data_IF_912619267509
#
_entry.id   IF_912619267509
#
_cell.length_a   1.000
_cell.length_b   1.000
_cell.length_c   1.000
_cell.angle_alpha   90.00
_cell.angle_beta   90.00
_cell.angle_gamma   90.00
#
_symmetry.space_group_name_H-M   'P 1'
#
loop_
_entity.id
_entity.type
_entity.pdbx_description
1 polymer ?
#
# COMPACT_ATOMS: atom_id res chain seq x y z
N UNK A 1 -13.88 -17.14 9.75
CA UNK A 1 -14.10 -15.46 9.39
C UNK A 1 -15.41 -15.37 10.25
N UNK A 2 -16.46 -15.90 10.33
CA UNK A 2 -17.84 -15.34 10.88
C UNK A 2 -17.72 -15.02 12.47
N UNK A 3 -16.65 -15.93 13.23
CA UNK A 3 -16.77 -15.33 14.61
C UNK A 3 -15.84 -14.35 14.35
N UNK A 4 -14.54 -14.38 13.86
CA UNK A 4 -13.82 -13.30 13.98
C UNK A 4 -14.43 -11.70 13.80
N UNK A 5 -15.12 -11.98 12.79
CA UNK A 5 -16.39 -10.60 12.43
C UNK A 5 -17.44 -9.98 13.37
N UNK A 6 -17.86 -10.98 14.27
CA UNK A 6 -18.42 -11.01 15.39
C UNK A 6 -17.77 -10.41 16.31
N UNK A 7 -16.77 -11.26 16.95
CA UNK A 7 -16.07 -10.29 17.72
C UNK A 7 -15.65 -9.52 17.75
N UNK A 8 -14.74 -8.65 16.61
CA UNK A 8 -14.63 -7.47 16.33
C UNK A 8 -15.82 -6.88 16.56
N UNK A 9 -16.95 -6.71 16.16
CA UNK A 9 -17.92 -5.75 16.02
C UNK A 9 -17.99 -5.65 17.43
N UNK A 10 -18.19 -6.97 18.67
CA UNK A 10 -18.27 -6.97 19.76
C UNK A 10 -17.55 -6.28 20.77
N UNK A 11 -16.19 -6.10 20.13
CA UNK A 11 -15.56 -5.68 20.68
C UNK A 11 -15.79 -3.75 20.75
N UNK A 12 -15.94 -3.61 19.68
CA UNK A 12 -16.09 -2.02 19.72
C UNK A 12 -17.96 -1.68 20.12
N UNK A 13 -18.55 -2.36 20.93
CA UNK A 13 -20.21 -2.15 20.87
C UNK A 13 -19.74 -2.26 22.84
N UNK A 14 -19.23 -3.51 22.93
CA UNK A 14 -19.83 -3.56 24.62
C UNK A 14 -18.49 -2.88 25.20
N UNK A 15 -17.25 -3.10 24.32
CA UNK A 15 -16.20 -2.11 25.55
C UNK A 15 -16.36 -0.83 26.28
N UNK A 16 -15.99 -0.05 27.15
CA UNK A 16 -15.72 1.12 27.45
C UNK A 16 -15.07 1.81 26.22
N UNK A 17 -15.21 2.99 25.76
CA UNK A 17 -14.75 4.24 24.84
C UNK A 17 -12.91 3.57 25.24
N UNK A 18 -12.70 3.79 26.50
CA UNK A 18 -11.11 3.78 26.76
C UNK A 18 -10.28 2.88 26.19
N UNK A 19 -11.00 1.71 26.55
CA UNK A 19 -10.35 0.39 25.54
C UNK A 19 -10.65 0.12 24.34
N UNK A 20 -10.94 0.76 23.71
CA UNK A 20 -11.63 -0.04 21.73
C UNK A 20 -10.03 0.29 21.32
N UNK A 21 -9.62 1.14 21.44
CA UNK A 21 -8.31 1.40 20.34
C UNK A 21 -7.14 0.20 20.67
N UNK A 22 -7.10 0.07 21.88
CA UNK A 22 -6.43 -1.02 22.55
C UNK A 22 -6.58 -2.51 22.28
N UNK A 23 -7.91 -2.66 22.45
CA UNK A 23 -8.38 -4.01 22.43
C UNK A 23 -8.61 -4.11 20.60
N UNK A 24 -8.79 -3.12 19.58
CA UNK A 24 -8.68 -3.19 18.53
C UNK A 24 -7.40 -3.86 17.88
N UNK A 25 -6.60 -2.85 18.42
CA UNK A 25 -5.53 -3.29 17.84
C UNK A 25 -4.76 -4.66 18.29
N UNK A 26 -4.72 -5.26 19.36
CA UNK A 26 -4.51 -6.25 19.96
C UNK A 26 -5.42 -7.44 19.75
N UNK A 27 -6.33 -7.22 19.21
CA UNK A 27 -7.28 -8.39 18.83
C UNK A 27 -6.82 -8.72 17.43
N UNK A 28 -6.96 -7.63 16.57
CA UNK A 28 -6.58 -7.36 15.19
C UNK A 28 -4.93 -8.24 14.89
N UNK A 29 -4.11 -7.61 15.41
CA UNK A 29 -3.00 -8.08 15.35
C UNK A 29 -3.03 -9.33 15.93
N UNK A 30 -2.88 -9.94 16.91
CA UNK A 30 -3.10 -11.19 17.32
C UNK A 30 -4.03 -12.36 16.36
N UNK A 31 -4.93 -11.61 15.85
CA UNK A 31 -5.63 -13.05 14.86
C UNK A 31 -4.76 -12.84 13.49
N UNK A 32 -4.00 -11.79 13.31
CA UNK A 32 -3.08 -11.74 11.95
C UNK A 32 -2.09 -12.73 12.39
N UNK A 33 -1.24 -12.65 13.42
CA UNK A 33 -0.07 -13.22 13.61
C UNK A 33 -0.16 -14.75 13.93
N UNK A 34 -1.66 -15.00 14.72
CA UNK A 34 -2.22 -16.36 15.04
C UNK A 34 -2.27 -17.08 13.62
N UNK A 35 -3.03 -16.47 12.91
CA UNK A 35 -3.37 -17.06 11.58
C UNK A 35 -1.73 -17.13 10.68
N UNK A 36 -0.71 -16.59 10.81
CA UNK A 36 0.38 -16.61 9.89
C UNK A 36 1.08 -18.11 10.63
N UNK A 37 0.87 -17.70 11.85
CA UNK A 37 2.28 -18.61 12.90
C UNK A 37 1.09 -20.40 12.75
N UNK A 38 -0.18 -20.55 13.17
CA UNK A 38 -0.57 -21.62 12.99
C UNK A 38 -1.06 -22.16 10.93
N UNK A 39 -0.16 -20.99 10.19
CA UNK A 39 -0.16 -21.93 8.78
C UNK A 39 -1.98 -22.29 8.33
N UNK A 40 -2.27 -21.31 9.13
CA UNK A 40 -4.46 -20.96 8.70
C UNK A 40 -4.90 -21.83 9.65
N UNK A 41 -6.41 -22.10 9.37
CA UNK A 41 -7.06 -23.05 10.31
C UNK A 41 -7.32 -24.09 9.70
N UNK A 42 -6.36 -25.46 10.25
CA UNK A 42 -6.59 -26.93 10.09
C UNK A 42 -8.00 -27.10 10.50
N UNK A 43 -9.36 -27.89 9.78
CA UNK A 43 -10.34 -27.95 10.45
C UNK A 43 -10.12 -29.47 11.63
N UNK A 44 -9.11 -30.44 10.78
CA UNK A 44 -8.91 -31.62 10.87
C UNK A 44 -8.17 -31.64 12.62
N UNK A 45 -7.77 -30.55 12.52
CA UNK A 45 -6.52 -30.16 14.23
C UNK A 45 -7.56 -29.35 15.01
N UNK A 46 -8.15 -28.64 14.71
CA UNK A 46 -9.25 -28.80 15.54
C UNK A 46 -9.86 -29.74 16.21
N UNK A 47 -10.73 -29.95 15.15
CA UNK A 47 -11.41 -31.18 15.63
C UNK A 47 -10.77 -32.10 16.60
N UNK A 48 -9.66 -32.47 16.37
CA UNK A 48 -9.10 -33.41 17.14
C UNK A 48 -8.43 -33.12 18.53
N UNK A 49 -8.14 -31.82 18.54
CA UNK A 49 -8.42 -30.96 19.85
C UNK A 49 -9.69 -30.94 20.61
N UNK A 50 -10.67 -30.38 20.46
CA UNK A 50 -12.27 -30.23 20.79
C UNK A 50 -12.63 -31.81 20.80
N UNK A 51 -12.22 -32.75 20.26
CA UNK A 51 -13.15 -34.36 20.23
C UNK A 51 -11.54 -35.25 20.29
N UNK A 52 -10.62 -35.27 21.12
CA UNK A 52 -9.83 -36.64 20.83
C UNK A 52 -9.79 -37.75 20.75
N UNK A 53 -9.81 -37.96 19.40
CA UNK A 53 -9.84 -39.63 19.41
C UNK A 53 -8.70 -40.30 20.19
N UNK A 54 -9.26 -41.51 20.28
CA UNK A 54 -8.02 -42.58 20.72
C UNK A 54 -6.89 -42.53 19.53
N UNK A 55 -6.23 -42.84 19.31
CA UNK A 55 -5.24 -43.52 18.50
C UNK A 55 -5.42 -44.60 17.59
N UNK A 56 -5.92 -44.74 16.33
CA UNK A 56 -6.20 -46.26 15.67
C UNK A 56 -4.80 -47.43 15.46
N UNK A 57 -4.53 -48.41 16.28
CA UNK A 57 -3.89 -49.19 15.87
C UNK A 57 -2.80 -48.93 14.65
N UNK A 58 -3.55 -48.70 13.64
CA UNK A 58 -2.75 -48.51 12.44
C UNK A 58 -1.43 -46.82 12.50
N UNK A 59 -1.63 -46.55 13.11
CA UNK A 59 -1.22 -44.58 13.52
C UNK A 59 -1.96 -43.76 12.16
N UNK A 60 -2.76 -43.85 11.71
CA UNK A 60 -3.49 -42.99 10.53
C UNK A 60 -4.22 -42.23 11.68
N UNK A 61 -4.04 -41.06 11.68
CA UNK A 61 -5.42 -40.49 11.81
C UNK A 61 -6.45 -40.65 11.28
N UNK A 62 -7.75 -40.97 12.29
CA UNK A 62 -9.15 -41.01 12.08
C UNK A 62 -9.41 -40.13 10.76
N UNK A 63 -9.62 -40.32 9.89
CA UNK A 63 -10.70 -39.14 8.91
C UNK A 63 -11.64 -38.94 9.21
N UNK A 64 -11.60 -37.56 10.62
CA UNK A 64 -12.93 -36.86 10.60
C UNK A 64 -13.46 -35.96 9.44
N UNK A 65 -14.69 -35.40 9.72
CA UNK A 65 -15.17 -34.37 9.14
C UNK A 65 -14.55 -32.95 9.08
N UNK A 66 -13.66 -32.50 9.69
CA UNK A 66 -12.65 -31.63 9.79
C UNK A 66 -11.26 -31.94 8.91
N UNK A 67 -10.92 -32.94 8.49
CA UNK A 67 -9.75 -33.21 7.65
C UNK A 67 -10.86 -33.25 6.06
N UNK A 68 -11.80 -33.70 6.07
CA UNK A 68 -12.30 -33.99 4.91
C UNK A 68 -12.17 -32.32 4.30
N UNK A 69 -13.00 -31.08 5.25
CA UNK A 69 -12.87 -29.75 5.22
C UNK A 69 -11.75 -29.61 4.87
N UNK A 70 -10.35 -29.86 5.11
CA UNK A 70 -9.29 -29.31 4.56
C UNK A 70 -8.98 -29.78 3.38
N UNK A 71 -9.50 -31.05 3.28
CA UNK A 71 -9.01 -31.43 1.58
C UNK A 71 -9.86 -30.58 0.58
N UNK A 72 -10.95 -29.86 0.78
CA UNK A 72 -11.24 -28.92 -0.15
C UNK A 72 -10.62 -27.43 -0.28
N UNK A 73 -10.00 -27.28 -1.16
CA UNK A 73 -8.81 -25.86 -1.25
C UNK A 73 -10.03 -24.78 -1.66
N UNK A 74 -9.62 -23.73 -1.32
CA UNK A 74 -10.18 -22.38 -1.21
C UNK A 74 -10.64 -22.33 -2.93
N UNK A 75 -11.56 -21.15 -3.18
CA UNK A 75 -11.84 -20.93 -4.76
C UNK A 75 -10.85 -19.63 -4.42
N UNK A 76 -10.33 -19.63 -3.83
CA UNK A 76 -8.99 -18.18 -4.21
C UNK A 76 -7.72 -19.12 -3.49
N UNK A 77 -6.66 -19.18 -4.36
CA UNK A 77 -5.65 -19.79 -3.87
C UNK A 77 -4.88 -19.02 -2.92
N UNK A 78 -5.00 -17.91 -2.14
CA UNK A 78 -3.85 -17.29 -1.86
C UNK A 78 -5.31 -16.14 -1.24
N UNK A 79 -5.63 -17.29 -0.05
CA UNK A 79 -6.83 -16.03 0.42
C UNK A 79 -6.34 -15.60 2.15
N UNK A 80 -5.09 -16.12 2.32
CA UNK A 80 -4.65 -15.23 3.52
C UNK A 80 -4.22 -13.92 2.82
N UNK A 81 -4.06 -13.65 1.52
CA UNK A 81 -4.09 -12.45 1.04
C UNK A 81 -5.40 -11.40 1.53
N UNK A 82 -6.33 -12.06 0.97
CA UNK A 82 -7.61 -11.58 1.20
C UNK A 82 -7.72 -11.78 3.33
N UNK A 83 -7.37 -12.53 4.20
CA UNK A 83 -7.76 -12.21 4.86
C UNK A 83 -7.19 -10.78 5.87
N UNK A 84 -5.50 -10.56 5.37
CA UNK A 84 -4.83 -9.41 5.50
C UNK A 84 -6.03 -7.97 5.21
N UNK A 85 -6.32 -8.30 3.80
CA UNK A 85 -6.86 -6.88 3.88
C UNK A 85 -8.10 -7.30 4.47
N UNK A 86 -8.97 -7.96 4.66
CA UNK A 86 -9.79 -8.01 5.71
C UNK A 86 -9.41 -7.11 7.18
N UNK A 87 -8.64 -7.32 8.05
CA UNK A 87 -8.13 -7.15 8.97
C UNK A 87 -7.33 -5.51 8.55
N UNK A 88 -7.34 -5.11 7.94
CA UNK A 88 -7.46 -3.52 8.07
C UNK A 88 -8.88 -3.29 7.88
N UNK A 89 -9.67 -3.69 7.35
CA UNK A 89 -11.39 -3.06 7.12
C UNK A 89 -11.67 -3.65 8.77
N UNK A 90 -11.45 -4.56 9.64
CA UNK A 90 -12.20 -4.74 10.75
C UNK A 90 -11.43 -3.26 11.41
N UNK A 91 -10.03 -2.85 11.21
CA UNK A 91 -9.64 -2.30 12.03
C UNK A 91 -9.88 -0.83 11.95
N UNK A 92 -10.45 -0.26 10.59
CA UNK A 92 -11.23 0.84 9.76
C UNK A 92 -12.52 0.77 10.67
N UNK A 93 -13.14 -0.21 10.69
CA UNK A 93 -14.45 0.24 11.41
C UNK A 93 -14.74 0.72 13.02
N UNK A 94 -13.79 -0.24 13.65
CA UNK A 94 -14.04 0.06 14.53
C UNK A 94 -12.85 1.32 15.20
N UNK A 95 -11.89 1.97 14.50
CA UNK A 95 -11.54 3.19 14.75
C UNK A 95 -11.88 4.28 14.13
N UNK A 96 -13.42 4.31 13.05
CA UNK A 96 -14.22 5.31 12.85
C UNK A 96 -15.26 5.48 13.65
N UNK A 97 -15.20 4.23 14.02
CA UNK A 97 -16.64 4.39 15.38
C UNK A 97 -16.34 4.86 16.33
N UNK A 98 -14.95 4.62 17.03
CA UNK A 98 -14.17 5.13 18.10
C UNK A 98 -14.38 6.40 18.15
N UNK A 99 -13.27 7.35 17.09
CA UNK A 99 -13.58 8.62 16.42
C UNK A 99 -14.79 9.37 16.67
N UNK A 100 -16.21 9.10 16.15
CA UNK A 100 -17.42 9.30 15.97
C UNK A 100 -17.97 9.05 17.30
N UNK A 101 -17.29 8.49 18.03
CA UNK A 101 -17.60 8.68 19.55
C UNK A 101 -17.07 9.70 20.46
N UNK A 102 -15.63 10.04 20.14
CA UNK A 102 -15.15 11.38 20.90
C UNK A 102 -15.60 12.48 20.24
N UNK A 103 -15.67 12.71 18.75
CA UNK A 103 -16.65 14.11 17.87
C UNK A 103 -17.72 14.24 18.88
N UNK A 104 -18.75 13.27 19.72
CA UNK A 104 -19.69 13.21 20.13
C UNK A 104 -19.88 13.87 21.50
N UNK A 105 -18.73 13.50 22.08
CA UNK A 105 -18.65 13.67 23.87
C UNK A 105 -17.74 14.72 24.09
N UNK A 106 -16.77 15.40 23.35
CA UNK A 106 -15.23 15.83 23.75
C UNK A 106 -16.04 17.75 23.56
N UNK A 107 -15.24 17.82 24.53
CA UNK A 107 -14.81 19.02 25.24
C UNK A 107 -13.91 19.86 23.54
N UNK A 108 -13.84 20.90 23.33
CA UNK A 108 -13.50 21.22 22.31
C UNK A 108 -11.82 21.03 22.65
N UNK A 109 -11.03 20.93 23.84
CA UNK A 109 -9.90 20.98 24.13
C UNK A 109 -9.02 19.38 23.57
N UNK A 110 -10.36 18.40 23.83
CA UNK A 110 -10.03 17.08 23.52
C UNK A 110 -10.00 16.29 21.79
N UNK A 111 -10.97 17.60 21.08
CA UNK A 111 -10.48 17.84 19.93
C UNK A 111 -9.45 18.21 19.52
N UNK A 112 -8.68 19.16 20.15
CA UNK A 112 -7.32 19.62 19.81
C UNK A 112 -6.54 18.28 19.88
N UNK A 113 -6.38 17.19 20.17
CA UNK A 113 -5.72 16.54 20.34
C UNK A 113 -4.94 15.77 18.98
N UNK A 114 -6.33 15.63 18.40
CA UNK A 114 -5.90 15.16 16.83
C UNK A 114 -5.92 16.05 15.77
N UNK A 115 -4.43 15.80 15.34
CA UNK A 115 -4.17 16.71 13.94
C UNK A 115 -4.75 16.90 13.01
N UNK A 116 -5.30 15.90 12.84
CA UNK A 116 -6.17 15.42 11.59
C UNK A 116 -7.36 15.92 11.78
N UNK A 117 -8.08 16.39 12.88
CA UNK A 117 -9.28 16.90 12.65
C UNK A 117 -8.78 18.13 12.97
N UNK A 118 -7.68 18.74 13.21
CA UNK A 118 -7.26 20.10 13.14
C UNK A 118 -7.30 20.80 12.08
N UNK A 119 -7.21 20.11 10.90
CA UNK A 119 -7.16 20.47 9.68
C UNK A 119 -8.82 20.74 8.85
N UNK A 120 -9.84 20.55 9.83
CA UNK A 120 -11.09 20.36 9.76
C UNK A 120 -12.10 21.50 10.09
N UNK A 121 -11.31 21.94 11.56
CA UNK A 121 -11.81 23.36 13.11
C UNK A 121 -10.80 24.30 12.73
N UNK A 122 -9.89 24.54 11.57
CA UNK A 122 -9.05 25.61 11.71
C UNK A 122 -9.34 26.54 10.60
N UNK A 123 -10.27 26.09 9.69
CA UNK A 123 -11.20 27.00 8.78
C UNK A 123 -11.98 28.07 9.34
N UNK A 124 -11.69 29.14 9.74
CA UNK A 124 -12.67 30.14 10.31
C UNK A 124 -13.59 30.50 9.21
N UNK A 125 -14.40 29.73 8.57
CA UNK A 125 -15.83 29.55 8.36
C UNK A 125 -16.29 27.97 8.68
N UNK A 126 -17.27 28.01 9.83
CA UNK A 126 -18.25 26.37 9.36
C UNK A 126 -18.55 26.30 7.95
N UNK A 127 -17.46 26.22 6.88
CA UNK A 127 -18.06 25.40 5.55
C UNK A 127 -19.41 24.87 6.04
N UNK A 128 -20.32 24.82 5.72
CA UNK A 128 -21.47 24.24 5.62
C UNK A 128 -21.00 23.03 4.51
N UNK A 129 -20.72 22.07 4.86
CA UNK A 129 -20.57 20.50 4.43
C UNK A 129 -21.49 20.33 3.48
N UNK A 130 -21.49 20.41 2.78
CA UNK A 130 -22.58 19.92 1.46
C UNK A 130 -22.49 18.33 1.45
N UNK A 131 -23.12 17.46 2.27
CA UNK A 131 -23.01 16.05 2.41
C UNK A 131 -23.15 14.97 0.87
N UNK A 132 -23.50 16.32 -0.16
CA UNK A 132 -24.21 15.29 -1.59
C UNK A 132 -23.34 15.45 -2.09
N UNK A 133 -22.19 16.52 -2.02
CA UNK A 133 -20.85 16.74 -2.67
C UNK A 133 -19.56 16.73 -1.64
N UNK A 134 -19.02 15.53 -1.10
CA UNK A 134 -17.73 15.61 -0.39
C UNK A 134 -16.84 15.25 -1.32
N UNK A 135 -15.55 15.90 -1.05
CA UNK A 135 -14.99 15.57 -1.62
C UNK A 135 -13.79 14.21 -1.13
N UNK A 136 -13.10 13.56 -1.35
CA UNK A 136 -12.32 12.30 -1.04
C UNK A 136 -12.29 12.27 0.25
N UNK A 137 -11.10 13.74 0.77
CA UNK A 137 -10.58 13.67 2.15
C UNK A 137 -11.94 13.90 3.03
N UNK A 138 -12.69 14.67 2.98
CA UNK A 138 -14.08 15.09 3.67
C UNK A 138 -15.01 13.52 3.98
N UNK A 139 -14.90 12.66 2.74
CA UNK A 139 -15.52 11.21 2.90
C UNK A 139 -14.74 10.33 4.14
N UNK A 140 -14.02 10.96 3.71
CA UNK A 140 -12.97 10.08 4.94
C UNK A 140 -12.64 10.48 6.47
N UNK A 141 -12.67 11.61 6.47
CA UNK A 141 -12.60 12.24 7.70
C UNK A 141 -13.77 12.51 8.54
N UNK A 142 -15.31 12.52 7.57
CA UNK A 142 -16.31 13.18 8.12
C UNK A 142 -17.16 11.97 8.78
N UNK A 143 -17.55 11.93 9.72
CA UNK A 143 -17.76 10.34 10.82
C UNK A 143 -19.26 10.58 10.39
N UNK A 144 -19.88 8.95 10.31
CA UNK A 144 -20.88 8.61 9.91
C UNK A 144 -22.35 8.74 10.53
N UNK A 145 -23.45 8.68 10.69
CA UNK A 145 -24.20 8.90 11.59
C UNK A 145 -24.30 7.79 12.25
N UNK A 146 -24.88 7.90 13.34
CA UNK A 146 -24.86 6.86 14.62
C UNK A 146 -25.65 5.19 13.93
N UNK A 147 -26.60 5.37 13.70
CA UNK A 147 -27.24 4.50 13.25
C UNK A 147 -26.46 3.47 12.28
N UNK A 148 -25.93 4.10 11.32
CA UNK A 148 -24.79 3.37 10.07
C UNK A 148 -23.84 2.62 10.71
N UNK A 149 -23.15 2.63 12.14
CA UNK A 149 -22.53 1.78 12.67
C UNK A 149 -22.98 0.11 13.64
N UNK A 150 -24.09 -0.05 12.04
CA UNK A 150 -24.87 -1.03 12.79
C UNK A 150 -24.24 -2.49 12.01
N UNK A 151 -24.03 -3.79 12.94
CA UNK A 151 -24.01 -5.03 12.30
C UNK A 151 -23.96 -5.10 10.82
N UNK A 152 -25.44 -4.86 10.31
CA UNK A 152 -25.45 -4.84 8.95
C UNK A 152 -24.84 -4.14 7.82
N UNK A 153 -24.71 -3.38 8.46
CA UNK A 153 -23.68 -2.25 7.29
C UNK A 153 -22.04 -2.78 7.69
N UNK A 154 -21.69 -3.26 8.69
CA UNK A 154 -20.50 -3.41 8.99
C UNK A 154 -19.93 -4.74 8.20
N UNK A 155 -21.14 -5.77 8.03
CA UNK A 155 -21.13 -6.61 7.76
C UNK A 155 -21.01 -6.71 5.96
N UNK A 156 -21.61 -5.26 5.39
CA UNK A 156 -21.92 -5.49 4.13
C UNK A 156 -20.52 -4.87 3.31
N UNK A 157 -19.89 -3.63 4.70
CA UNK A 157 -18.55 -3.05 4.27
C UNK A 157 -17.13 -3.81 4.22
N UNK A 158 -17.37 -5.13 5.05
CA UNK A 158 -16.21 -5.81 5.01
C UNK A 158 -16.38 -7.22 3.88
N UNK A 159 -17.86 -7.49 3.42
CA UNK A 159 -17.80 -8.54 2.62
C UNK A 159 -18.00 -7.65 1.42
N UNK A 160 -18.40 -6.68 1.08
CA UNK A 160 -18.30 -5.68 -0.22
C UNK A 160 -17.66 -6.20 -1.32
N UNK A 161 -18.12 -7.35 -2.08
CA UNK A 161 -17.27 -8.32 -3.20
C UNK A 161 -16.06 -7.52 -3.54
N UNK A 162 -16.26 -6.68 -4.66
CA UNK A 162 -15.33 -6.01 -5.38
C UNK A 162 -14.35 -5.49 -5.04
N UNK A 163 -14.22 -5.11 -3.43
CA UNK A 163 -12.76 -4.47 -2.43
C UNK A 163 -12.47 -5.92 -1.53
N UNK A 164 -13.53 -6.60 -1.27
CA UNK A 164 -13.09 -7.57 -0.46
C UNK A 164 -12.02 -8.75 -1.20
N UNK A 165 -12.23 -8.74 -2.75
CA UNK A 165 -11.49 -9.93 -3.41
C UNK A 165 -9.82 -9.26 -3.70
N UNK A 166 -9.69 -7.86 -3.98
CA UNK A 166 -8.58 -7.09 -4.13
C UNK A 166 -8.47 -5.98 -4.32
N UNK A 167 -9.54 -5.14 -4.69
CA UNK A 167 -10.40 -3.98 -4.35
C UNK A 167 -9.19 -2.81 -3.80
N UNK A 168 -9.12 -1.64 -4.24
CA UNK A 168 -8.53 -0.45 -3.49
C UNK A 168 -8.99 -0.50 -1.81
N UNK A 169 -8.17 0.00 -1.37
CA UNK A 169 -8.87 0.01 0.63
C UNK A 169 -9.57 1.22 0.59
N UNK A 170 -10.74 1.21 1.30
CA UNK A 170 -11.53 2.32 1.63
C UNK A 170 -11.89 2.54 3.02
N UNK A 171 -12.04 3.32 3.94
CA UNK A 171 -12.89 3.68 4.89
C UNK A 171 -13.94 3.56 5.49
N UNK A 172 -14.37 2.81 6.36
CA UNK A 172 -15.81 2.40 7.20
C UNK A 172 -16.87 4.22 6.14
N UNK A 173 -16.33 4.97 6.87
CA UNK A 173 -16.96 6.10 6.49
C UNK A 173 -17.09 6.82 5.14
N UNK A 174 -15.98 6.41 4.35
CA UNK A 174 -16.04 6.67 2.97
C UNK A 174 -17.02 5.75 2.28
N UNK A 175 -16.95 4.40 2.40
CA UNK A 175 -18.18 3.91 2.20
C UNK A 175 -19.41 3.91 2.13
N UNK A 176 -19.47 3.97 3.68
CA UNK A 176 -21.11 4.26 4.18
C UNK A 176 -21.56 6.03 3.16
N UNK A 177 -20.65 6.82 3.41
CA UNK A 177 -20.84 8.17 2.95
C UNK A 177 -21.15 8.25 1.25
N UNK A 178 -20.65 7.41 0.35
CA UNK A 178 -20.67 6.87 -0.98
C UNK A 178 -21.93 6.05 -1.18
N UNK A 179 -22.44 5.05 -0.29
CA UNK A 179 -23.84 4.85 -0.19
C UNK A 179 -24.83 5.31 -0.55
N UNK A 180 -24.90 6.63 0.50
CA UNK A 180 -25.89 7.42 0.75
C UNK A 180 -25.73 8.41 -0.26
N UNK A 181 -24.94 8.68 -0.84
CA UNK A 181 -24.78 9.79 -1.88
C UNK A 181 -23.42 9.34 -2.74
N UNK A 182 -24.45 8.88 -4.14
CA UNK A 182 -23.34 8.48 -5.42
C UNK A 182 -22.31 9.65 -5.93
N UNK A 183 -20.92 9.30 -5.75
CA UNK A 183 -20.09 11.02 -6.18
C UNK A 183 -20.53 11.09 -7.86
N UNK A 184 -20.89 12.34 -7.84
CA UNK A 184 -20.51 13.02 -9.09
C UNK A 184 -18.77 12.84 -10.20
N UNK A 185 -18.56 12.14 -9.19
CA UNK A 185 -16.98 11.85 -10.35
C UNK A 185 -17.55 10.34 -10.89
N UNK A 186 -18.36 9.89 -11.13
CA UNK A 186 -18.88 8.96 -11.64
C UNK A 186 -19.94 8.81 -12.41
N UNK A 187 -19.36 9.22 -13.97
CA UNK A 187 -20.10 9.26 -15.16
C UNK A 187 -20.03 7.98 -16.03
N UNK A 188 -20.71 7.72 -16.91
CA UNK A 188 -21.10 7.06 -17.75
C UNK A 188 -19.39 6.82 -18.82
N UNK A 189 -18.96 8.06 -19.20
CA UNK A 189 -17.97 8.41 -20.17
C UNK A 189 -16.76 8.39 -19.15
N UNK A 190 -16.75 8.55 -18.09
CA UNK A 190 -15.25 8.12 -17.60
C UNK A 190 -15.11 7.01 -16.91
N UNK A 191 -16.46 6.25 -16.48
CA UNK A 191 -16.18 4.96 -16.50
C UNK A 191 -15.84 3.73 -17.56
N UNK A 192 -16.39 4.22 -19.10
CA UNK A 192 -16.02 3.74 -20.37
C UNK A 192 -14.90 4.12 -20.83
N UNK A 193 -13.87 5.28 -20.60
CA UNK A 193 -12.90 5.28 -21.01
C UNK A 193 -11.80 4.53 -19.29
N UNK A 194 -12.44 4.32 -18.53
CA UNK A 194 -11.51 3.50 -17.42
C UNK A 194 -11.49 2.29 -17.94
N UNK A 195 -12.80 1.42 -18.31
CA UNK A 195 -12.38 0.12 -18.65
C UNK A 195 -11.61 -0.28 -20.18
N UNK A 196 -11.63 1.30 -21.33
CA UNK A 196 -10.65 1.12 -22.20
C UNK A 196 -9.24 1.03 -21.55
N UNK A 197 -9.13 1.68 -20.71
CA UNK A 197 -7.63 2.29 -20.42
C UNK A 197 -7.17 0.35 -19.62
N UNK A 198 -8.21 -0.06 -18.85
CA UNK A 198 -7.82 -1.52 -18.38
C UNK A 198 -7.32 -2.00 -19.05
N UNK A 199 -8.25 -2.34 -20.40
CA UNK A 199 -8.35 -3.91 -21.68
C UNK A 199 -7.19 -2.86 -22.30
N UNK A 200 -6.54 -2.21 -22.41
CA UNK A 200 -5.05 -1.52 -22.89
C UNK A 200 -4.28 -2.19 -22.12
N UNK A 201 -4.34 -1.85 -20.63
CA UNK A 201 -3.07 -2.43 -19.68
C UNK A 201 -3.00 -4.14 -19.90
N UNK A 202 -4.51 -4.76 -19.62
CA UNK A 202 -4.26 -6.02 -20.29
C UNK A 202 -3.46 -6.36 -21.25
N UNK A 203 -4.07 -5.89 -22.08
CA UNK A 203 -3.15 -6.22 -23.90
C UNK A 203 -1.66 -6.03 -23.43
N UNK A 204 -1.20 -5.25 -23.04
CA UNK A 204 0.21 -4.36 -22.52
C UNK A 204 0.74 -5.64 -21.93
N UNK A 205 0.10 -6.30 -20.94
CA UNK A 205 0.49 -7.51 -19.95
C UNK A 205 1.09 -8.81 -20.60
N UNK A 206 -0.25 -9.15 -21.88
CA UNK A 206 -0.39 -10.69 -22.71
C UNK A 206 0.79 -10.31 -23.80
N UNK A 207 0.94 -9.08 -24.32
CA UNK A 207 2.05 -8.84 -25.08
C UNK A 207 3.78 -8.83 -24.54
N UNK A 208 3.08 -8.17 -23.82
CA UNK A 208 4.85 -8.65 -22.49
C UNK A 208 5.41 -10.12 -22.34
N UNK A 209 4.41 -10.88 -21.96
CA UNK A 209 4.76 -12.12 -21.24
C UNK A 209 4.75 -12.95 -22.20
N UNK A 210 3.92 -12.70 -23.43
CA UNK A 210 4.37 -13.48 -25.07
C UNK A 210 5.76 -13.19 -25.50
N UNK A 211 6.24 -12.08 -25.32
CA UNK A 211 7.83 -11.90 -25.80
C UNK A 211 8.24 -11.64 -24.89
N UNK A 212 8.34 -11.31 -23.70
CA UNK A 212 9.71 -11.34 -23.26
C UNK A 212 9.26 -12.41 -21.39
N UNK A 213 9.84 -13.01 -21.87
CA UNK A 213 10.51 -14.05 -21.14
C UNK A 213 11.03 -14.55 -19.35
N UNK A 214 10.89 -12.90 -19.17
CA UNK A 214 11.66 -12.56 -17.93
C UNK A 214 11.36 -13.49 -16.69
N UNK A 215 9.98 -13.57 -16.84
CA UNK A 215 9.92 -14.61 -15.74
C UNK A 215 10.11 -15.80 -15.23
N UNK A 216 10.16 -16.84 -16.56
CA UNK A 216 10.89 -18.08 -17.19
C UNK A 216 12.45 -18.11 -16.48
N UNK A 217 12.71 -16.87 -17.17
CA UNK A 217 14.83 -16.89 -16.85
C UNK A 217 14.64 -16.86 -15.25
N UNK A 218 13.70 -15.93 -14.28
CA UNK A 218 14.49 -15.93 -12.96
C UNK A 218 13.59 -17.29 -12.02
N UNK A 219 12.78 -17.80 -13.37
CA UNK A 219 12.39 -18.81 -11.87
C UNK A 219 13.20 -19.84 -12.80
N UNK A 220 14.14 -19.88 -14.04
CA UNK A 220 14.99 -20.93 -14.02
C UNK A 220 16.59 -21.01 -13.21
N UNK A 221 16.49 -19.67 -12.46
CA UNK A 221 17.49 -19.00 -11.57
C UNK A 221 19.28 -19.28 -12.69
N UNK A 222 19.35 -19.37 -14.03
CA UNK A 222 20.49 -19.49 -14.19
C UNK A 222 21.61 -18.29 -13.97
N UNK A 223 23.10 -19.22 -13.90
CA UNK A 223 24.02 -18.21 -14.00
C UNK A 223 24.53 -17.08 -14.02
N UNK A 224 24.46 -16.16 -13.52
CA UNK A 224 24.01 -14.46 -13.36
C UNK A 224 25.55 -14.16 -14.00
N UNK A 225 26.26 -14.74 -13.81
CA UNK A 225 27.84 -14.69 -14.74
C UNK A 225 27.84 -14.52 -16.22
N UNK A 226 26.98 -15.13 -16.83
CA UNK A 226 26.75 -15.46 -18.01
C UNK A 226 25.91 -13.84 -18.50
N UNK A 227 25.43 -13.32 -18.32
CA UNK A 227 24.69 -12.02 -18.66
C UNK A 227 25.56 -10.92 -18.53
N UNK A 228 25.81 -9.92 -19.30
CA UNK A 228 26.50 -8.77 -19.45
C UNK A 228 25.84 -7.95 -18.14
N UNK A 229 26.08 -6.70 -18.11
CA UNK A 229 25.41 -5.77 -17.11
C UNK A 229 24.04 -5.06 -17.77
N UNK A 230 24.39 -4.69 -19.14
CA UNK A 230 23.53 -4.43 -19.86
C UNK A 230 21.88 -5.83 -19.65
N UNK A 231 22.45 -6.68 -20.08
CA UNK A 231 21.14 -7.51 -20.18
C UNK A 231 20.70 -7.95 -18.64
N UNK A 232 21.32 -7.87 -17.48
CA UNK A 232 21.00 -8.29 -16.38
C UNK A 232 19.78 -6.99 -15.49
N UNK A 233 20.47 -5.32 -16.00
CA UNK A 233 19.80 -3.98 -15.53
C UNK A 233 18.33 -4.15 -16.29
N UNK A 234 18.44 -5.09 -17.73
CA UNK A 234 17.04 -5.11 -18.84
C UNK A 234 16.49 -5.95 -18.34
N UNK A 235 16.53 -7.21 -17.78
CA UNK A 235 15.76 -8.39 -17.26
C UNK A 235 15.02 -7.75 -16.13
N UNK A 236 16.40 -7.27 -14.90
CA UNK A 236 15.47 -6.33 -13.62
C UNK A 236 14.72 -5.33 -14.38
N UNK A 237 14.67 -4.61 -15.07
CA UNK A 237 13.54 -3.47 -15.29
C UNK A 237 12.30 -3.82 -15.83
N UNK A 238 12.59 -5.11 -16.90
CA UNK A 238 11.45 -5.33 -17.30
C UNK A 238 10.77 -6.65 -16.55
N UNK A 239 10.93 -7.15 -15.50
CA UNK A 239 10.65 -8.22 -14.53
C UNK A 239 9.69 -7.34 -13.18
N UNK A 240 10.55 -6.01 -13.04
CA UNK A 240 9.49 -5.12 -12.32
C UNK A 240 8.70 -4.60 -12.91
N UNK A 241 8.67 -3.88 -14.20
CA UNK A 241 7.37 -3.87 -14.96
C UNK A 241 6.16 -4.80 -14.96
N UNK A 242 6.82 -5.67 -15.16
CA UNK A 242 5.83 -6.90 -14.79
C UNK A 242 5.20 -7.01 -13.56
N UNK A 243 5.76 -7.07 -12.60
CA UNK A 243 5.23 -6.77 -11.44
C UNK A 243 4.18 -5.54 -11.36
N UNK A 244 4.99 -5.22 -11.49
CA UNK A 244 4.05 -3.64 -11.77
C UNK A 244 2.65 -3.80 -11.96
N UNK A 245 2.65 -4.37 -13.64
CA UNK A 245 1.57 -4.36 -14.47
C UNK A 245 0.62 -5.57 -13.52
N UNK A 246 0.92 -6.92 -12.80
CA UNK A 246 0.63 -7.75 -12.76
C UNK A 246 -0.28 -7.66 -11.30
N UNK A 247 0.14 -6.36 -10.52
CA UNK A 247 -0.57 -5.55 -9.49
C UNK A 247 -1.79 -4.93 -10.04
N UNK A 248 -1.32 -3.93 -10.94
CA UNK A 248 -2.24 -2.77 -11.52
C UNK A 248 -3.66 -3.46 -11.94
N UNK A 249 -3.13 -4.58 -12.37
CA UNK A 249 -4.36 -5.12 -13.24
C UNK A 249 -5.30 -6.07 -12.43
N UNK A 250 -5.21 -6.68 -11.09
CA UNK A 250 -6.57 -6.83 -10.32
C UNK A 250 -7.11 -5.48 -9.61
N UNK A 251 -6.36 -4.42 -9.66
CA UNK A 251 -6.48 -3.36 -8.39
C UNK A 251 -7.33 -2.52 -9.71
N UNK A 252 -7.37 -2.40 -10.47
CA UNK A 252 -8.11 -2.02 -11.89
C UNK A 252 -9.06 -2.52 -12.43
N UNK A 253 -9.08 -3.49 -12.24
CA UNK A 253 -10.24 -4.39 -12.48
C UNK A 253 -11.58 -4.35 -11.32
N UNK A 254 -11.09 -4.46 -10.16
CA UNK A 254 -12.12 -4.76 -8.91
C UNK A 254 -12.29 -2.55 -9.00
N UNK A 255 -11.33 -2.38 -9.39
CA UNK A 255 -11.91 -0.71 -8.93
C UNK A 255 -12.82 -0.38 -10.38
N UNK A 256 -13.07 -0.87 -11.22
CA UNK A 256 -14.01 -0.65 -12.32
C UNK A 256 -15.49 -1.29 -12.28
N UNK A 257 -15.61 -2.50 -10.93
CA UNK A 257 -16.58 -3.02 -11.23
C UNK A 257 -16.96 -2.35 -9.87
N UNK A 258 -16.32 -1.88 -8.80
CA UNK A 258 -16.63 -0.78 -7.95
C UNK A 258 -17.55 0.76 -8.27
N UNK A 259 -16.48 1.28 -9.73
CA UNK A 259 -17.28 2.34 -10.44
C UNK A 259 -18.84 1.93 -10.69
N UNK A 260 -19.09 0.73 -11.54
CA UNK A 260 -20.41 0.12 -12.08
C UNK A 260 -21.32 0.32 -10.71
N UNK A 261 -20.74 -0.19 -9.66
CA UNK A 261 -21.26 -0.21 -8.36
C UNK A 261 -21.97 1.43 -8.28
N UNK A 262 -21.46 1.76 -8.21
CA UNK A 262 -21.21 3.47 -7.75
C UNK A 262 -20.94 4.05 -7.14
N UNK A 263 -19.55 2.96 -6.32
CA UNK A 263 -18.43 3.10 -5.53
C UNK A 263 -17.14 3.95 -5.74
N UNK A 264 -16.43 5.11 -6.10
CA UNK A 264 -15.20 5.40 -6.47
C UNK A 264 -14.12 5.12 -5.74
N UNK A 265 -13.71 4.27 -4.96
CA UNK A 265 -12.33 3.95 -4.59
C UNK A 265 -10.89 4.81 -5.28
N UNK A 266 -10.12 5.22 -4.30
CA UNK A 266 -8.84 5.18 -5.48
C UNK A 266 -8.02 4.67 -5.88
N UNK A 267 -7.42 5.02 -6.96
CA UNK A 267 -6.54 4.57 -7.81
C UNK A 267 -5.23 4.30 -7.01
N UNK A 268 -4.88 2.93 -7.11
CA UNK A 268 -3.63 2.74 -6.31
C UNK A 268 -2.64 1.98 -6.95
N UNK A 269 -2.15 2.69 -8.33
CA UNK A 269 -1.29 3.01 -8.81
C UNK A 269 -1.45 4.75 -9.70
N UNK A 270 -0.84 5.44 -9.11
CA UNK A 270 -1.03 7.14 -9.96
C UNK A 270 -0.35 6.80 -11.23
N UNK A 271 0.64 6.17 -11.31
CA UNK A 271 1.89 6.65 -12.16
C UNK A 271 2.83 5.16 -12.41
N UNK A 272 3.20 5.21 -13.79
CA UNK A 272 3.96 3.78 -13.97
C UNK A 272 5.33 4.11 -13.13
N UNK A 273 5.84 2.81 -12.59
CA UNK A 273 6.77 3.00 -12.17
C UNK A 273 7.94 3.46 -12.37
N UNK A 274 8.49 3.39 -13.50
CA UNK A 274 9.53 4.13 -14.55
C UNK A 274 9.02 5.45 -14.98
N UNK A 275 7.94 6.22 -14.25
CA UNK A 275 7.73 7.68 -14.80
C UNK A 275 7.66 7.83 -12.84
N UNK A 276 8.84 7.82 -11.82
CA UNK A 276 9.47 8.16 -10.89
C UNK A 276 10.31 8.78 -10.47
N UNK A 277 10.96 9.41 -10.06
CA UNK A 277 12.34 9.99 -9.74
C UNK A 277 12.25 10.10 -8.30
N UNK A 278 11.41 9.88 -7.48
CA UNK A 278 11.21 10.05 -5.79
C UNK A 278 11.03 8.86 -5.29
N UNK A 279 11.59 8.76 -4.29
CA UNK A 279 11.57 7.80 -3.43
C UNK A 279 10.48 7.88 -2.81
N UNK A 280 10.06 8.88 -1.92
CA UNK A 280 9.47 9.33 -1.60
C UNK A 280 7.57 9.47 -2.23
N UNK A 281 7.79 9.98 -3.20
CA UNK A 281 6.72 10.29 -4.44
C UNK A 281 6.06 8.65 -4.62
N UNK A 282 7.28 7.90 -4.98
CA UNK A 282 6.79 6.83 -5.12
C UNK A 282 6.09 5.85 -4.26
N UNK A 283 6.37 5.78 -3.43
CA UNK A 283 5.66 5.03 -2.21
C UNK A 283 4.33 5.57 -1.45
N UNK A 284 4.58 6.80 -1.74
CA UNK A 284 2.88 7.49 -1.92
C UNK A 284 1.87 7.19 -3.36
N UNK A 285 2.77 7.21 -3.91
CA UNK A 285 1.89 6.28 -5.15
C UNK A 285 1.38 5.19 -5.11
N UNK A 286 2.08 4.35 -4.75
CA UNK A 286 2.19 2.60 -4.63
C UNK A 286 1.47 2.40 -3.68
N UNK A 287 0.49 1.21 -4.17
CA UNK A 287 -0.68 0.91 -3.13
C UNK A 287 -1.01 2.11 -2.59
N UNK A 288 -1.75 3.09 -3.53
CA UNK A 288 -2.05 4.24 -3.22
C UNK A 288 -3.20 4.32 -1.52
N UNK A 289 -4.12 3.54 -1.52
CA UNK A 289 -5.36 3.10 -1.05
C UNK A 289 -4.89 2.68 0.54
N UNK A 290 -3.74 1.80 0.77
CA UNK A 290 -3.04 1.25 1.75
C UNK A 290 -2.24 2.29 2.12
N UNK A 291 -1.50 3.29 1.69
CA UNK A 291 -0.73 4.11 2.02
C UNK A 291 -2.03 4.99 2.80
N UNK A 292 -2.74 5.29 2.27
CA UNK A 292 -3.68 6.18 3.12
C UNK A 292 -4.42 5.79 4.32
N UNK A 293 -4.75 4.28 3.93
CA UNK A 293 -4.98 3.51 5.33
C UNK A 293 -4.12 3.36 6.35
N UNK A 294 -2.73 3.77 6.41
CA UNK A 294 -1.64 3.45 6.94
C UNK A 294 -1.42 4.92 7.55
N UNK A 295 -1.16 6.18 6.71
CA UNK A 295 -1.49 7.47 7.29
C UNK A 295 -2.35 7.81 8.42
N UNK A 296 -3.61 7.09 7.87
CA UNK A 296 -4.99 7.74 8.85
C UNK A 296 -4.51 6.80 10.01
N UNK A 297 -4.39 5.21 10.18
CA UNK A 297 -4.68 4.65 11.15
C UNK A 297 -3.50 4.22 12.23
N UNK A 298 -2.07 4.93 11.56
CA UNK A 298 -0.82 4.48 12.12
C UNK A 298 -0.25 5.29 12.50
N UNK A 299 0.17 6.02 11.34
CA UNK A 299 1.35 6.76 10.59
C UNK A 299 0.79 8.71 11.91
N UNK A 300 -0.52 8.70 11.68
CA UNK A 300 -0.76 10.55 12.39
C UNK A 300 -0.98 9.63 14.01
N UNK A 301 -1.43 8.64 14.95
CA UNK A 301 -1.58 8.43 15.75
C UNK A 301 -0.30 7.92 16.52
N UNK A 302 0.78 6.99 15.96
CA UNK A 302 1.48 7.30 16.41
C UNK A 302 2.71 9.04 16.43
N UNK A 303 2.19 10.13 16.15
CA UNK A 303 2.35 11.38 16.15
C UNK A 303 3.06 12.11 14.72
N UNK A 304 2.81 11.43 13.67
CA UNK A 304 2.60 12.10 12.28
C UNK A 304 4.32 12.85 12.74
N UNK A 305 4.53 13.19 11.75
CA UNK A 305 5.76 14.28 11.12
C UNK A 305 5.38 15.90 11.98
N UNK A 306 5.26 15.64 12.73
CA UNK A 306 4.74 17.27 13.89
C UNK A 306 5.41 17.70 14.66
N UNK A 307 7.10 17.89 14.69
CA UNK A 307 7.95 18.42 15.37
C UNK A 307 9.01 19.57 14.54
N UNK A 308 8.90 20.62 14.54
CA UNK A 308 9.76 21.20 13.76
C UNK A 308 11.38 20.79 14.90
N UNK A 309 12.30 20.94 14.39
CA UNK A 309 13.76 20.58 14.95
C UNK A 309 14.49 19.25 14.61
N UNK A 310 15.43 19.41 15.32
CA UNK A 310 15.95 17.80 15.46
C UNK A 310 15.55 16.51 15.82
N UNK A 311 15.04 16.91 16.86
CA UNK A 311 14.09 15.90 17.81
C UNK A 311 12.64 15.54 17.24
N UNK A 312 12.24 16.16 16.11
CA UNK A 312 10.96 16.05 15.74
C UNK A 312 11.27 15.07 14.16
N UNK A 313 12.35 15.80 13.61
CA UNK A 313 12.87 15.13 12.74
C UNK A 313 13.60 13.39 12.81
N UNK A 314 14.10 13.22 13.51
CA UNK A 314 14.58 12.18 14.87
C UNK A 314 13.45 10.68 14.89
N UNK A 315 12.27 11.81 15.28
CA UNK A 315 10.94 11.12 15.78
C UNK A 315 9.92 10.52 14.82
N UNK A 316 10.55 11.17 13.37
CA UNK A 316 9.61 11.31 12.04
C UNK A 316 10.52 9.81 11.54
N UNK A 317 11.35 10.29 11.36
CA UNK A 317 12.07 8.41 10.91
C UNK A 317 11.83 7.17 11.92
N UNK A 318 11.93 7.43 13.20
CA UNK A 318 11.33 6.55 13.99
C UNK A 318 9.72 5.92 13.26
N UNK A 319 9.27 6.83 13.48
CA UNK A 319 7.85 6.47 13.11
C UNK A 319 7.62 6.11 11.49
N UNK A 320 8.46 6.42 10.41
CA UNK A 320 8.59 5.88 8.87
C UNK A 320 8.93 4.04 9.08
N UNK A 321 9.92 4.07 10.79
CA UNK A 321 10.67 2.74 10.25
C UNK A 321 9.35 1.83 10.60
N UNK A 322 8.74 2.18 11.86
CA UNK A 322 7.54 1.40 12.30
C UNK A 322 6.50 1.07 11.50
N UNK A 323 5.98 2.32 10.95
CA UNK A 323 5.33 1.96 9.58
C UNK A 323 5.85 0.94 8.46
N UNK A 324 6.78 0.89 8.11
CA UNK A 324 7.29 -0.08 7.27
C UNK A 324 7.86 -1.33 8.16
N UNK A 325 8.38 -1.20 9.05
CA UNK A 325 7.82 -2.66 10.32
C UNK A 325 6.80 -3.20 10.30
N UNK A 326 5.51 -2.44 10.35
CA UNK A 326 4.01 -2.92 10.42
C UNK A 326 3.83 -3.62 9.04
N UNK A 327 4.36 -2.72 8.19
CA UNK A 327 4.00 -3.29 5.98
C UNK A 327 4.83 -4.41 5.76
N UNK A 328 5.32 -4.95 6.29
CA UNK A 328 6.40 -6.21 6.45
C UNK A 328 6.04 -7.42 6.76
N UNK A 329 5.83 -7.05 8.41
CA UNK A 329 4.74 -7.73 9.25
C UNK A 329 3.34 -8.19 8.67
N UNK A 330 2.55 -7.17 8.37
CA UNK A 330 1.71 -7.62 7.43
C UNK A 330 1.44 -8.51 5.79
N UNK A 331 2.30 -8.33 5.45
CA UNK A 331 2.68 -8.87 3.92
C UNK A 331 3.17 -10.38 4.14
N UNK A 332 4.17 -10.60 5.13
CA UNK A 332 4.51 -11.93 5.68
C UNK A 332 5.55 -11.50 6.87
N UNK A 333 5.40 -12.65 7.73
CA UNK A 333 6.51 -12.93 8.67
C UNK A 333 8.16 -13.61 8.35
N UNK A 334 8.11 -12.36 7.49
CA UNK A 334 9.57 -13.79 6.77
C UNK A 334 10.87 -12.03 7.10
N UNK A 335 12.02 -12.37 7.39
CA UNK A 335 13.24 -11.58 7.62
C UNK A 335 13.51 -10.55 6.29
N UNK A 336 13.63 -11.56 5.26
CA UNK A 336 13.49 -10.90 3.73
C UNK A 336 12.89 -8.99 3.95
N UNK A 337 11.32 -9.36 3.97
CA UNK A 337 10.32 -8.55 3.77
C UNK A 337 10.60 -7.48 4.80
N UNK A 338 10.90 -7.97 5.97
CA UNK A 338 11.28 -6.91 6.96
C UNK A 338 12.95 -5.89 6.71
N UNK A 339 13.80 -6.53 6.06
CA UNK A 339 15.24 -5.96 5.51
C UNK A 339 14.98 -5.50 4.71
N UNK A 340 13.69 -5.73 3.61
CA UNK A 340 13.32 -4.50 2.52
C UNK A 340 12.49 -3.43 2.94
N UNK A 341 11.60 -3.44 3.66
CA UNK A 341 11.00 -2.53 4.43
C UNK A 341 12.40 -1.84 5.20
N UNK A 342 13.02 -2.10 5.60
CA UNK A 342 14.03 -1.37 6.40
C UNK A 342 15.42 -0.46 5.82
N UNK A 343 15.22 -1.20 4.32
CA UNK A 343 16.07 -0.55 2.91
C UNK A 343 15.44 0.37 2.21
N UNK A 344 14.19 0.46 2.16
CA UNK A 344 13.44 0.99 1.88
C UNK A 344 13.73 2.45 2.60
N UNK A 345 13.08 2.53 3.81
CA UNK A 345 13.33 3.20 4.66
C UNK A 345 14.68 4.12 4.67
N UNK A 346 16.32 3.48 4.63
CA UNK A 346 17.32 3.85 4.60
C UNK A 346 17.43 4.63 3.34
N UNK A 347 16.71 4.65 2.44
CA UNK A 347 17.06 4.88 1.20
C UNK A 347 15.81 5.96 0.54
N UNK A 348 15.17 6.40 1.36
CA UNK A 348 13.88 7.41 1.46
C UNK A 348 15.04 8.54 2.32
N UNK A 349 15.98 8.42 2.87
CA UNK A 349 16.41 9.45 4.05
C UNK A 349 17.26 10.55 3.17
N UNK A 350 18.00 10.13 2.18
CA UNK A 350 19.19 10.89 1.25
C UNK A 350 17.88 11.76 0.47
N UNK A 351 17.59 11.39 0.30
CA UNK A 351 15.49 12.31 -0.42
C UNK A 351 15.51 13.37 0.67
N UNK A 352 15.35 13.01 1.84
CA UNK A 352 14.57 13.88 3.08
C UNK A 352 15.60 14.92 3.72
N UNK A 353 17.08 14.26 3.70
CA UNK A 353 18.62 15.28 4.01
C UNK A 353 18.73 16.09 2.86
N UNK A 354 18.56 15.93 1.49
CA UNK A 354 18.84 16.98 0.58
C UNK A 354 17.76 17.97 0.65
N UNK A 355 16.25 17.58 0.72
CA UNK A 355 15.14 18.49 0.41
C UNK A 355 15.66 19.48 2.06
N UNK A 356 16.22 19.60 2.86
CA UNK A 356 16.36 20.36 3.84
C UNK A 356 17.93 21.06 3.65
N UNK A 357 18.86 20.37 2.97
CA UNK A 357 20.16 21.18 2.66
C UNK A 357 19.83 21.91 1.59
N UNK A 358 18.98 21.57 0.55
CA UNK A 358 18.70 22.31 -0.41
C UNK A 358 17.33 22.67 -0.49
N UNK A 359 16.95 23.65 0.05
CA UNK A 359 15.73 24.33 0.16
C UNK A 359 15.21 25.02 -1.19
N UNK A 360 14.10 24.80 -2.38
CA UNK A 360 13.78 25.37 -3.28
C UNK A 360 13.98 26.48 -3.00
N UNK A 361 13.95 27.37 -2.00
CA UNK A 361 13.89 28.76 -1.73
C UNK A 361 15.14 29.50 -1.70
N UNK A 362 16.44 28.80 -1.50
CA UNK A 362 17.55 29.35 -1.54
C UNK A 362 18.08 29.34 -3.21
N UNK A 363 17.70 28.91 -4.03
CA UNK A 363 18.02 28.41 -5.34
C UNK A 363 17.32 29.24 -6.30
N UNK A 364 16.73 30.23 -6.01
CA UNK A 364 15.61 31.33 -6.63
C UNK A 364 16.58 31.63 -7.60
N UNK A 365 17.71 32.50 -7.37
CA UNK A 365 18.05 33.09 -8.29
C UNK A 365 18.68 32.67 -9.69
N UNK A 366 19.13 31.00 -9.34
CA UNK A 366 19.77 30.10 -10.56
C UNK A 366 19.21 29.11 -10.36
N UNK A 367 18.14 28.85 -11.06
CA UNK A 367 17.01 27.66 -11.66
C UNK A 367 17.39 26.86 -11.52
N UNK A 368 18.26 26.72 -13.39
CA UNK A 368 18.49 25.87 -13.74
C UNK A 368 19.74 25.21 -13.18
N UNK A 369 20.89 25.65 -12.27
CA UNK A 369 22.15 25.39 -11.44
C UNK A 369 20.77 24.30 -10.17
N UNK A 370 19.83 24.94 -9.75
CA UNK A 370 18.74 23.86 -9.19
C UNK A 370 19.03 22.91 -9.48
N UNK A 371 18.13 22.76 -11.21
CA UNK A 371 17.23 21.85 -11.48
C UNK A 371 18.25 20.08 -11.81
N UNK A 372 19.44 21.01 -12.47
CA UNK A 372 20.44 19.78 -12.51
C UNK A 372 20.77 19.20 -11.20
N UNK A 373 21.30 19.98 -9.74
CA UNK A 373 21.47 19.27 -8.86
C UNK A 373 20.37 18.42 -8.44
N UNK A 374 18.88 18.82 -8.58
CA UNK A 374 17.91 17.68 -8.51
C UNK A 374 18.27 16.46 -9.13
N UNK A 375 18.14 17.19 -10.42
CA UNK A 375 18.45 15.26 -11.64
C UNK A 375 19.89 14.84 -11.43
N UNK A 376 20.62 15.50 -10.76
CA UNK A 376 21.83 14.13 -10.37
C UNK A 376 21.16 13.47 -8.95
N UNK A 377 20.61 14.41 -8.03
CA UNK A 377 19.62 13.64 -6.96
C UNK A 377 19.02 12.39 -7.08
N UNK A 378 18.08 12.90 -8.49
CA UNK A 378 16.98 11.82 -9.16
C UNK A 378 17.48 10.85 -9.70
N UNK A 379 18.99 10.60 -10.15
CA UNK A 379 19.46 9.74 -10.68
C UNK A 379 19.87 8.64 -9.46
N UNK A 380 20.40 8.93 -8.75
CA UNK A 380 20.75 8.46 -7.31
C UNK A 380 19.85 7.64 -6.56
N UNK A 381 18.23 8.43 -6.33
CA UNK A 381 17.00 7.92 -5.65
C UNK A 381 17.26 6.67 -6.66
N UNK A 382 16.59 6.66 -8.02
CA UNK A 382 16.41 6.01 -9.17
C UNK A 382 17.41 4.46 -8.62
N UNK A 383 18.65 4.86 -8.62
CA UNK A 383 19.27 3.55 -8.53
C UNK A 383 19.08 2.94 -6.87
N UNK A 384 18.99 3.64 -6.10
CA UNK A 384 19.21 2.89 -5.01
C UNK A 384 17.43 2.28 -4.83
N UNK A 385 16.92 2.88 -5.87
CA UNK A 385 14.87 2.39 -5.61
C UNK A 385 15.40 0.76 -6.57
N UNK A 386 15.80 0.66 -7.29
CA UNK A 386 16.13 -0.72 -8.68
C UNK A 386 16.37 -1.29 -7.67
N UNK A 387 17.97 -0.77 -6.50
CA UNK A 387 18.64 -2.02 -5.98
C UNK A 387 17.61 -2.42 -5.17
N UNK A 388 17.06 -1.76 -3.86
CA UNK A 388 16.26 -2.33 -3.25
C UNK A 388 15.61 -3.42 -3.92
N UNK A 389 14.75 -3.11 -4.81
CA UNK A 389 13.59 -4.01 -5.14
C UNK A 389 14.04 -4.93 -6.03
N UNK A 390 15.26 -4.55 -6.85
CA UNK A 390 16.21 -5.74 -7.52
C UNK A 390 16.71 -6.80 -6.31
N UNK A 391 16.81 -6.70 -5.11
CA UNK A 391 17.21 -7.45 -3.96
C UNK A 391 15.96 -8.26 -3.60
N UNK A 392 14.61 -7.67 -3.26
CA UNK A 392 13.63 -7.98 -2.73
C UNK A 392 12.73 -8.93 -3.75
N UNK A 393 12.97 -8.37 -4.61
CA UNK A 393 11.71 -9.19 -6.02
C UNK A 393 12.04 -9.76 -7.54
N UNK A 394 13.14 -9.58 -7.35
CA UNK A 394 14.18 -9.69 -8.86
C UNK A 394 15.21 -10.53 -8.77
N UNK A 395 16.30 -10.22 -9.01
CA UNK A 395 17.42 -10.65 -9.32
C UNK A 395 18.56 -11.52 -7.75
N UNK A 396 17.22 -10.74 -6.67
CA UNK A 396 17.94 -11.31 -5.23
C UNK A 396 19.47 -10.85 -4.40
N UNK A 397 20.16 -11.22 -3.81
CA UNK A 397 21.82 -10.84 -3.70
C UNK A 397 22.63 -11.29 -5.14
N UNK A 398 22.66 -12.48 -4.89
CA UNK A 398 23.59 -13.20 -5.73
C UNK A 398 23.36 -12.54 -7.21
N UNK A 399 22.48 -12.47 -7.89
CA UNK A 399 22.43 -11.30 -9.08
C UNK A 399 22.68 -9.86 -8.99
N UNK A 400 22.02 -9.56 -7.92
CA UNK A 400 22.98 -7.93 -7.74
C UNK A 400 24.26 -7.74 -7.69
N UNK A 401 24.93 -9.15 -6.68
CA UNK A 401 26.81 -8.39 -6.88
C UNK A 401 27.14 -9.18 -7.92
N UNK A 402 26.93 -10.40 -8.81
CA UNK A 402 26.95 -10.62 -10.26
C UNK A 402 27.08 -9.10 -11.21
N UNK A 403 25.91 -8.51 -11.21
CA UNK A 403 25.93 -7.05 -11.99
C UNK A 403 26.47 -6.27 -11.10
N UNK A 404 26.82 -6.38 -10.05
CA UNK A 404 27.73 -4.73 -9.25
C UNK A 404 29.55 -5.27 -9.94
N UNK A 405 29.74 -6.52 -9.38
CA UNK A 405 30.95 -7.07 -10.21
C UNK A 405 31.12 -6.88 -12.03
N UNK A 406 30.51 -7.22 -12.33
CA UNK A 406 30.09 -6.80 -13.88
C UNK A 406 30.60 -5.12 -14.27
N UNK A 407 29.62 -4.14 -13.69
CA UNK A 407 29.51 -2.80 -13.55
C UNK A 407 31.09 -2.72 -12.99
N UNK A 408 32.00 -3.08 -11.79
CA UNK A 408 32.85 -2.27 -11.25
C UNK A 408 34.29 -3.03 -11.74
N UNK A 409 34.03 -4.11 -11.95
CA UNK A 409 35.81 -4.77 -12.67
C UNK A 409 35.86 -4.80 -14.20
N UNK A 410 35.24 -4.42 -14.96
CA UNK A 410 35.18 -4.27 -16.28
C UNK A 410 34.95 -2.91 -16.20
N UNK A 411 35.76 -2.36 -17.84
CA UNK A 411 35.75 -0.92 -18.34
C UNK A 411 34.26 -0.92 -19.19
N UNK A 412 33.72 -1.74 -19.56
CA UNK A 412 32.57 -2.10 -20.62
C UNK A 412 31.59 -1.60 -19.51
N UNK A 413 31.73 -1.98 -18.29
CA UNK A 413 31.01 -2.17 -17.18
C UNK A 413 30.43 -0.71 -16.81
N UNK A 414 31.93 0.27 -16.83
CA UNK A 414 31.95 1.36 -16.51
C UNK A 414 31.28 2.47 -16.92
N UNK A 415 31.23 2.17 -18.52
CA UNK A 415 30.73 2.87 -19.50
C UNK A 415 29.69 2.49 -19.99
N UNK A 416 29.12 1.68 -19.53
CA UNK A 416 27.44 0.81 -19.15
C UNK A 416 26.88 2.02 -18.23
N UNK A 417 27.75 2.00 -16.85
CA UNK A 417 26.95 2.65 -15.80
C UNK A 417 27.00 4.43 -16.24
N UNK A 418 28.10 4.91 -16.75
CA UNK A 418 28.11 6.09 -17.07
C UNK A 418 27.05 6.43 -18.25
N UNK A 419 26.37 5.28 -19.64
CA UNK A 419 25.92 5.78 -20.36
C UNK A 419 24.28 5.74 -19.71
N UNK A 420 23.79 4.58 -18.69
CA UNK A 420 23.11 4.71 -18.07
C UNK A 420 22.30 6.18 -17.27
N UNK A 421 23.40 6.61 -16.09
CA UNK A 421 23.15 7.45 -15.42
C UNK A 421 22.87 8.89 -16.05
N UNK A 422 23.47 8.56 -17.35
CA UNK A 422 23.23 9.78 -18.99
C UNK A 422 21.82 9.86 -19.12
N UNK A 423 21.32 8.37 -19.59
CA UNK A 423 20.06 8.53 -19.92
C UNK A 423 19.14 8.39 -18.96
N UNK A 424 19.40 8.48 -17.60
CA UNK A 424 18.68 8.13 -16.67
C UNK A 424 18.21 9.89 -16.22
N UNK A 425 19.24 10.36 -16.24
CA UNK A 425 19.37 12.07 -16.19
C UNK A 425 18.21 12.68 -17.43
N UNK A 426 18.43 12.42 -18.23
CA UNK A 426 17.99 13.05 -19.50
C UNK A 426 16.28 12.43 -19.52
N UNK A 427 15.77 11.48 -18.68
CA UNK A 427 14.57 10.93 -18.42
C UNK A 427 14.41 11.78 -16.97
N UNK A 428 14.85 11.93 -16.38
CA UNK A 428 14.46 12.54 -14.91
C UNK A 428 14.19 14.19 -15.64
N UNK A 429 15.13 14.98 -16.11
CA UNK A 429 14.85 16.29 -17.10
C UNK A 429 13.01 15.79 -17.78
N UNK A 430 13.04 14.94 -18.34
CA UNK A 430 11.63 14.81 -19.04
C UNK A 430 10.45 14.72 -18.08
N UNK A 431 10.65 14.37 -17.11
CA UNK A 431 9.87 13.66 -16.36
C UNK A 431 9.63 14.99 -15.34
N UNK A 432 10.74 15.79 -15.13
CA UNK A 432 10.46 17.60 -14.16
C UNK A 432 9.69 18.42 -15.38
N UNK A 433 10.03 18.24 -16.53
CA UNK A 433 9.16 19.36 -17.43
C UNK A 433 7.51 18.57 -17.44
N UNK A 434 7.00 17.19 -17.85
CA UNK A 434 5.78 16.88 -17.19
C UNK A 434 5.13 16.96 -16.42
N UNK A 435 6.07 17.11 -15.24
CA UNK A 435 5.42 17.69 -13.78
C UNK A 435 5.01 18.87 -13.85
N UNK A 436 5.82 19.92 -14.76
CA UNK A 436 5.34 21.37 -14.08
C UNK A 436 4.38 21.50 -15.39
N UNK A 437 4.57 20.92 -16.74
CA UNK A 437 2.61 20.96 -17.57
C UNK A 437 1.59 20.57 -17.24
N UNK A 438 1.43 19.58 -16.36
CA UNK A 438 0.85 19.25 -15.37
C UNK A 438 0.26 19.89 -13.87
N UNK A 439 1.17 20.43 -13.57
CA UNK A 439 0.64 21.99 -12.50
C UNK A 439 0.19 22.81 -13.60
N UNK A 440 0.73 23.26 -14.27
CA UNK A 440 0.37 24.47 -15.81
C UNK A 440 -0.91 24.27 -16.10
N UNK A 441 -1.33 22.88 -16.10
CA UNK A 441 -2.99 22.89 -16.73
C UNK A 441 -3.93 22.74 -15.37
N UNK A 442 -3.54 23.02 -14.29
CA UNK A 442 -4.42 22.38 -12.75
C UNK A 442 -4.28 20.89 -12.58
N UNK A 443 -3.39 20.06 -13.16
CA UNK A 443 -3.50 18.94 -13.15
C UNK A 443 -2.62 18.49 -11.50
N UNK A 444 -3.35 18.33 -10.50
CA UNK A 444 -2.12 18.14 -9.17
C UNK A 444 -2.85 16.63 -8.65
N UNK A 445 -1.79 15.84 -9.37
CA UNK A 445 -1.71 14.56 -8.72
C UNK A 445 -1.16 14.66 -7.41
N UNK A 446 -1.67 14.43 -6.47
CA UNK A 446 -1.50 14.63 -5.45
C UNK A 446 -0.67 12.91 -5.09
N UNK A 447 0.41 12.85 -5.19
CA UNK A 447 1.07 11.40 -4.53
C UNK A 447 1.49 11.80 -3.09
#
# INVERSE_FOLDING_TARGET
>A
MLLILYLNYSLSKKLPKEYIPTATWVFNIGVLFANELCQGYSFGRIYSFVFPQPLSEDGLTAVNWGTWLDGYGGLIPRWEVLFNITVLRLISFNMDYYWSLQLRNGSPVEVRSFPFLFSYTNAHKKKQLDLSNLSERDRISAPAKNGDYSFRNYFAYVLYSPLYLTGPIITFNDYISQLRYRPHSINQTRTTLYAIRFAIALLTMEVMIHYMYMVAIFKAQPSWEVYTPFQLSMLGFFNLNHIWLKLLLPWRFFRLWALLDGIDPPENMVRCMSDNYSAMAFWRGWHRSFNRWIVRYIYIPIGGSGAAGFWGQFRSILNYLAVFTFVALWHDIQLRLLMWGWLVTLFVLPEIIASLLLPRRKWRDRPNVYRIICGIGAVGNILMMMVANLVGFALGLDGLEGLAKGIVHSYSGLVFLASACGALFVGVQVMFEVREQELREGIRMKC
#
